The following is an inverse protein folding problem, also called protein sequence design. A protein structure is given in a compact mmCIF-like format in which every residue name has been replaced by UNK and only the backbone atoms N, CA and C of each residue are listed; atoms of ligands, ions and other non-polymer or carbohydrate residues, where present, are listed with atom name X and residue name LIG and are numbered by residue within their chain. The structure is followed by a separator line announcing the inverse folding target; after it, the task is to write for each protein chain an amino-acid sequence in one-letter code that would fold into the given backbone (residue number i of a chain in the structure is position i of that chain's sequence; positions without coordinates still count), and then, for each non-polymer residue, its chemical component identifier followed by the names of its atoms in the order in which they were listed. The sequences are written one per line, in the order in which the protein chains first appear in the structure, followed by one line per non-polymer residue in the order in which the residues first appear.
data_IF_268789632806
#
_entry.id   IF_268789632806
#
_cell.length_a   1.000
_cell.length_b   1.000
_cell.length_c   1.000
_cell.angle_alpha   90.00
_cell.angle_beta   90.00
_cell.angle_gamma   90.00
#
_symmetry.space_group_name_H-M   'P 1'
#
loop_
_entity.id
_entity.type
_entity.pdbx_description
1 polymer ?
#
# COMPACT_ATOMS: atom_id res chain seq x y z
N UNK A 1 9.35 28.90 -14.15
CA UNK A 1 9.96 27.67 -14.23
C UNK A 1 10.54 27.78 -15.30
N UNK A 2 11.94 27.35 -15.91
CA UNK A 2 12.65 27.55 -16.78
C UNK A 2 11.76 26.73 -17.71
N UNK A 3 12.29 27.19 -19.29
CA UNK A 3 11.73 26.36 -19.90
C UNK A 3 11.98 24.41 -20.36
N UNK A 4 12.99 24.37 -20.04
CA UNK A 4 13.64 22.74 -19.23
C UNK A 4 12.11 22.32 -18.47
N UNK A 5 12.12 22.72 -17.41
CA UNK A 5 11.15 22.55 -16.22
C UNK A 5 9.80 21.97 -16.99
N UNK A 6 9.93 23.25 -17.78
CA UNK A 6 7.94 23.09 -18.21
C UNK A 6 8.07 21.64 -19.36
N UNK A 7 8.96 21.46 -20.02
CA UNK A 7 8.81 20.07 -20.89
C UNK A 7 8.78 19.03 -19.82
N UNK A 8 9.51 18.68 -18.88
CA UNK A 8 9.27 17.87 -18.13
C UNK A 8 8.06 17.41 -17.29
N UNK A 9 7.30 18.57 -17.04
CA UNK A 9 5.70 18.67 -16.84
C UNK A 9 5.44 17.84 -17.81
N UNK A 10 5.66 18.51 -19.32
CA UNK A 10 4.34 18.43 -19.77
C UNK A 10 4.83 16.83 -20.41
N UNK A 11 6.30 16.26 -20.25
CA UNK A 11 6.32 15.17 -20.69
C UNK A 11 5.74 14.25 -19.34
N UNK A 12 5.50 14.18 -18.50
CA UNK A 12 5.42 13.51 -17.49
C UNK A 12 3.67 13.78 -17.71
N UNK A 13 3.38 14.74 -17.65
CA UNK A 13 2.19 14.91 -17.93
C UNK A 13 1.07 14.05 -18.49
N UNK A 14 1.98 13.73 -19.87
CA UNK A 14 1.43 12.90 -21.06
C UNK A 14 1.55 11.58 -20.77
N UNK A 15 2.81 10.96 -20.04
CA UNK A 15 2.95 9.82 -19.44
C UNK A 15 1.66 9.11 -18.23
N UNK A 16 0.95 10.40 -17.76
CA UNK A 16 0.47 10.09 -16.60
C UNK A 16 -1.52 10.14 -17.39
N UNK A 17 -1.39 10.82 -18.71
CA UNK A 17 -2.82 10.96 -18.99
C UNK A 17 -3.05 9.52 -19.94
N UNK A 18 -1.94 8.27 -20.15
CA UNK A 18 -2.06 6.97 -20.81
C UNK A 18 -2.35 6.21 -19.34
N UNK A 19 -1.61 6.15 -18.17
CA UNK A 19 -2.56 5.83 -16.75
C UNK A 19 -3.93 5.89 -16.69
N UNK A 20 -4.09 6.81 -16.78
CA UNK A 20 -6.04 7.62 -16.60
C UNK A 20 -6.32 6.65 -17.69
N UNK A 21 -5.87 5.75 -18.47
CA UNK A 21 -6.99 5.08 -19.46
C UNK A 21 -6.66 3.71 -19.11
N UNK A 22 -5.16 3.36 -18.47
CA UNK A 22 -4.99 2.05 -18.44
C UNK A 22 -6.14 1.18 -18.04
N UNK A 23 -6.62 -0.22 -18.11
CA UNK A 23 -6.72 -1.36 -17.64
C UNK A 23 -5.62 -2.14 -16.58
N UNK A 24 -4.35 -1.99 -16.81
CA UNK A 24 -4.12 -2.46 -15.89
C UNK A 24 -2.66 -2.08 -16.07
N UNK A 25 -1.93 -1.68 -15.21
CA UNK A 25 -0.27 -1.81 -15.14
C UNK A 25 0.27 -2.71 -14.33
N UNK A 26 1.59 -3.19 -14.92
CA UNK A 26 2.90 -4.04 -14.37
C UNK A 26 3.97 -3.48 -14.50
N UNK A 27 4.29 -3.13 -13.37
CA UNK A 27 5.71 -2.87 -13.24
C UNK A 27 6.47 -3.62 -12.81
N UNK A 28 8.01 -3.78 -13.46
CA UNK A 28 9.11 -4.64 -12.96
C UNK A 28 9.55 -3.52 -12.21
N UNK A 29 10.53 -3.96 -11.20
CA UNK A 29 12.04 -3.19 -10.68
C UNK A 29 12.79 -4.11 -10.03
N UNK A 30 13.74 -3.57 -10.34
CA UNK A 30 15.16 -4.33 -10.01
C UNK A 30 16.21 -3.76 -9.13
N UNK A 31 17.11 -4.35 -8.35
CA UNK A 31 18.83 -3.93 -8.04
C UNK A 31 18.23 -2.47 -7.38
N UNK A 32 17.42 -2.73 -6.63
CA UNK A 32 16.73 -1.38 -5.43
C UNK A 32 17.27 -1.80 -4.61
N UNK A 33 17.35 -1.11 -3.47
CA UNK A 33 17.26 -0.93 -1.94
C UNK A 33 16.21 -1.70 -1.03
N UNK A 34 16.16 -2.13 -0.59
CA UNK A 34 15.28 -2.77 0.32
C UNK A 34 14.20 -1.67 1.09
N UNK A 35 15.06 -0.68 1.45
CA UNK A 35 14.25 0.75 1.56
C UNK A 35 13.23 1.28 0.74
N UNK A 36 13.77 0.84 -0.40
CA UNK A 36 13.11 1.66 -1.86
C UNK A 36 12.02 1.05 -1.96
N UNK A 37 12.38 -0.55 -2.22
CA UNK A 37 10.96 -1.90 -2.46
C UNK A 37 10.16 -1.26 -1.46
N UNK A 38 9.99 -1.14 -0.08
CA UNK A 38 9.38 -0.56 0.66
C UNK A 38 7.94 0.92 0.18
N UNK A 39 9.31 2.14 0.36
CA UNK A 39 8.66 2.87 0.11
C UNK A 39 7.67 2.77 -1.85
N UNK A 40 7.73 2.06 -2.44
CA UNK A 40 6.92 1.94 -3.84
C UNK A 40 5.74 1.17 -3.62
N UNK A 41 6.31 -0.08 -2.02
CA UNK A 41 4.50 -0.59 -1.82
C UNK A 41 3.82 0.66 -0.85
N UNK A 42 4.36 1.33 -0.25
CA UNK A 42 4.01 2.15 0.89
C UNK A 42 2.85 3.09 -0.01
N UNK A 43 3.88 3.19 -1.21
CA UNK A 43 3.09 4.76 -2.22
C UNK A 43 2.00 4.06 -2.95
N UNK A 44 2.10 2.21 -3.65
CA UNK A 44 0.97 1.96 -3.78
C UNK A 44 -0.19 2.18 -3.22
N UNK A 45 0.18 1.49 -2.17
CA UNK A 45 -0.62 1.40 -0.54
C UNK A 45 -1.18 2.84 -0.43
N UNK A 46 -0.84 3.97 -0.36
CA UNK A 46 -1.35 5.42 -0.05
C UNK A 46 -2.20 5.60 -1.19
N UNK A 47 -1.66 5.37 -2.37
CA UNK A 47 -2.84 5.71 -3.55
C UNK A 47 -3.84 5.22 -3.70
N UNK A 48 -4.08 3.93 -2.75
CA UNK A 48 -5.59 3.22 -2.32
C UNK A 48 -5.54 2.52 -4.01
N UNK A 49 -4.27 1.61 -4.21
CA UNK A 49 -4.53 0.92 -5.61
C UNK A 49 -4.28 -0.53 -5.27
N UNK A 50 -4.72 -1.28 -5.61
CA UNK A 50 -5.06 -2.68 -5.53
C UNK A 50 -3.76 -3.52 -6.50
N UNK A 51 -3.31 -3.73 -5.68
CA UNK A 51 -1.68 -4.30 -6.18
C UNK A 51 -1.22 -5.89 -6.06
N UNK A 52 -0.82 -6.83 -6.51
CA UNK A 52 -0.26 -7.62 -6.19
C UNK A 52 1.63 -7.58 -6.50
N UNK A 53 2.00 -8.47 -5.76
CA UNK A 53 3.15 -8.15 -5.43
C UNK A 53 4.51 -9.38 -5.82
N UNK A 54 4.70 -9.55 -6.75
CA UNK A 54 5.64 -11.49 -7.03
C UNK A 54 7.29 -10.73 -7.26
N UNK A 55 8.04 -11.65 -6.84
CA UNK A 55 9.29 -11.73 -6.41
C UNK A 55 9.80 -11.69 -5.46
N UNK A 56 11.48 -11.14 -5.43
CA UNK A 56 12.14 -11.06 -4.01
C UNK A 56 13.44 -10.07 -4.00
N UNK A 57 13.74 -9.84 -3.03
CA UNK A 57 15.02 -8.41 -3.47
C UNK A 57 16.22 -8.71 -3.55
N UNK A 58 16.66 -10.22 -4.40
CA UNK A 58 17.50 -10.15 -5.31
C UNK A 58 17.22 -10.25 -6.60
N UNK A 59 15.99 -11.25 -6.53
CA UNK A 59 15.48 -10.71 -8.27
C UNK A 59 14.83 -9.62 -8.33
N UNK A 60 14.45 -9.03 -7.54
CA UNK A 60 13.74 -8.13 -8.10
C UNK A 60 12.25 -8.56 -7.85
N UNK A 61 11.18 -6.98 -7.89
CA UNK A 61 9.49 -7.71 -7.44
C UNK A 61 8.68 -6.98 -8.68
N UNK A 62 7.91 -7.99 -9.31
CA UNK A 62 7.27 -7.91 -10.22
C UNK A 62 5.60 -6.92 -9.56
N UNK A 63 5.37 -5.34 -9.67
CA UNK A 63 4.02 -5.09 -9.12
C UNK A 63 2.48 -5.11 -10.50
N UNK A 64 1.98 -5.99 -10.15
CA UNK A 64 0.79 -5.97 -11.03
C UNK A 64 -0.86 -5.29 -10.23
N UNK A 65 -0.73 -3.72 -10.48
CA UNK A 65 -1.88 -2.59 -10.63
C UNK A 65 -3.13 -2.79 -10.95
N UNK A 66 -3.68 -3.32 -10.55
CA UNK A 66 -5.12 -4.41 -11.21
C UNK A 66 -6.38 -3.43 -10.91
N UNK A 67 -7.05 -3.11 -11.79
CA UNK A 67 -7.93 -2.60 -10.77
C UNK A 67 -9.49 -2.93 -10.47
N UNK A 68 -10.05 -2.79 -9.67
CA UNK A 68 -11.76 -3.53 -9.96
C UNK A 68 -12.12 -4.32 -11.50
N UNK A 69 -12.01 -5.45 -11.49
CA UNK A 69 -12.58 -5.70 -13.17
C UNK A 69 -13.93 -5.36 -13.61
N UNK A 70 -14.65 -4.43 -12.60
CA UNK A 70 -16.29 -4.82 -12.52
C UNK A 70 -16.49 -3.00 -12.55
N UNK A 71 -15.95 -2.10 -12.34
CA UNK A 71 -17.00 -0.61 -12.16
C UNK A 71 -16.53 -0.03 -13.44
N UNK A 72 -17.61 0.46 -14.41
CA UNK A 72 -17.55 0.88 -15.57
C UNK A 72 -17.45 2.86 -15.01
N UNK A 73 -17.87 3.35 -13.76
CA UNK A 73 -17.71 4.70 -13.47
C UNK A 73 -16.60 4.56 -12.37
N UNK A 74 -15.85 4.01 -11.77
CA UNK A 74 -14.32 3.68 -10.78
C UNK A 74 -13.25 3.98 -11.58
N UNK A 75 -13.37 3.75 -13.00
CA UNK A 75 -11.93 3.38 -13.92
C UNK A 75 -11.23 5.03 -13.78
N UNK A 76 -11.96 6.41 -13.66
CA UNK A 76 -11.89 7.36 -13.40
C UNK A 76 -10.90 7.75 -12.56
N UNK A 77 -11.24 7.53 -11.27
CA UNK A 77 -10.30 8.07 -9.63
C UNK A 77 -9.33 6.74 -10.07
N UNK A 78 -9.57 5.40 -10.50
CA UNK A 78 -8.69 4.84 -10.35
C UNK A 78 -7.16 4.80 -11.15
N UNK A 79 -7.94 5.51 -12.06
CA UNK A 79 -6.97 5.94 -13.49
C UNK A 79 -6.24 7.04 -12.57
N UNK A 80 -6.58 7.88 -12.21
CA UNK A 80 -5.63 9.16 -11.86
C UNK A 80 -4.88 8.73 -10.34
N UNK A 81 -5.26 7.32 -9.63
CA UNK A 81 -4.46 7.05 -8.48
C UNK A 81 -3.12 6.31 -9.16
N UNK A 82 -3.49 6.00 -10.14
CA UNK A 82 -2.55 4.75 -10.93
C UNK A 82 -0.95 6.67 -11.06
N UNK A 83 -2.25 7.52 -11.99
CA UNK A 83 -0.77 8.56 -12.58
C UNK A 83 -0.16 9.34 -11.32
N UNK A 84 -1.09 9.68 -10.63
CA UNK A 84 -0.30 9.81 -9.10
C UNK A 84 0.71 9.13 -8.67
N UNK A 85 0.67 8.17 -8.67
CA UNK A 85 1.47 7.20 -8.45
C UNK A 85 2.94 6.78 -9.72
N UNK A 86 3.10 7.05 -10.77
CA UNK A 86 4.10 6.84 -11.08
C UNK A 86 5.47 7.89 -11.05
N UNK A 87 4.96 8.70 -10.30
CA UNK A 87 6.14 10.00 -9.89
C UNK A 87 7.10 8.83 -8.85
N UNK A 88 6.07 7.93 -8.09
CA UNK A 88 7.64 6.37 -7.26
C UNK A 88 8.23 5.39 -7.66
N UNK A 89 7.66 5.52 -9.19
CA UNK A 89 8.29 4.41 -9.93
C UNK A 89 9.45 4.80 -10.67
N UNK A 90 9.28 6.37 -10.76
CA UNK A 90 10.15 7.06 -11.82
C UNK A 90 11.30 7.50 -11.06
N UNK A 91 11.36 7.19 -9.46
CA UNK A 91 11.94 7.60 -8.66
C UNK A 91 13.65 6.13 -8.29
N UNK A 92 13.22 5.09 -9.26
CA UNK A 92 13.42 3.84 -9.08
C UNK A 92 14.66 4.13 -9.99
N UNK A 93 15.99 3.27 -10.12
CA UNK A 93 17.18 3.26 -11.33
C UNK A 93 16.96 2.55 -12.15
N UNK A 94 15.91 1.30 -12.15
CA UNK A 94 15.81 0.22 -12.84
C UNK A 94 14.72 -0.03 -12.57
N UNK A 95 13.89 0.11 -13.95
CA UNK A 95 11.83 -0.23 -13.81
C UNK A 95 11.56 -0.28 -15.69
N UNK A 96 10.89 -1.17 -15.25
CA UNK A 96 10.05 -1.23 -16.57
C UNK A 96 8.42 -1.24 -16.34
N UNK A 97 8.07 -0.32 -17.00
CA UNK A 97 6.64 0.04 -16.61
C UNK A 97 5.62 -0.95 -17.81
N UNK A 98 4.83 -1.04 -17.80
CA UNK A 98 3.66 -1.76 -18.88
C UNK A 98 2.24 -1.19 -18.81
N UNK A 99 1.84 -0.94 -19.44
CA UNK A 99 0.47 0.20 -19.44
C UNK A 99 -0.26 -0.94 -20.24
N UNK A 100 -1.78 -1.50 -19.97
CA UNK A 100 -2.57 -1.92 -20.67
C UNK A 100 -3.47 -0.94 -21.07
N UNK A 101 -4.16 -0.84 -22.15
CA UNK A 101 -5.20 0.37 -22.82
C UNK A 101 -6.74 -0.56 -23.85
N UNK A 102 -7.00 0.02 -23.72
CA UNK A 102 -8.10 0.37 -24.75
C UNK A 102 -8.81 1.19 -26.22
N UNK A 103 -7.89 1.62 -26.72
CA UNK A 103 -7.54 2.77 -27.81
C UNK A 103 -9.01 2.92 -28.54
N UNK A 104 -9.62 4.01 -28.99
CA UNK A 104 -10.44 4.52 -29.98
C UNK A 104 -11.42 3.95 -29.85
N UNK A 105 -12.57 3.96 -30.65
CA UNK A 105 -13.76 3.92 -30.67
C UNK A 105 -14.17 2.68 -30.41
N UNK A 106 -13.46 1.33 -30.92
CA UNK A 106 -13.72 0.02 -31.13
C UNK A 106 -12.63 -0.77 -29.62
N UNK A 107 -12.09 0.34 -29.29
CA UNK A 107 -11.15 -0.51 -27.73
C UNK A 107 -10.32 -1.27 -28.12
N UNK A 108 -9.27 -1.38 -29.24
CA UNK A 108 -8.60 -1.97 -29.54
C UNK A 108 -7.51 -2.38 -28.17
N UNK A 109 -6.76 -3.26 -28.32
CA UNK A 109 -6.26 -3.97 -27.27
C UNK A 109 -4.80 -2.89 -28.09
N UNK A 110 -4.87 -2.03 -26.88
CA UNK A 110 -3.16 -1.33 -27.09
C UNK A 110 -2.17 -1.41 -25.80
N UNK A 111 -0.59 -1.52 -25.66
CA UNK A 111 -0.06 -1.49 -24.67
C UNK A 111 1.28 -0.63 -25.10
N UNK A 112 1.19 -0.03 -23.74
CA UNK A 112 2.76 0.94 -23.71
C UNK A 112 3.50 0.54 -22.92
N UNK A 113 4.94 0.99 -23.07
CA UNK A 113 5.66 0.39 -22.09
C UNK A 113 6.77 2.28 -21.86
N UNK A 114 7.10 1.58 -20.69
CA UNK A 114 8.13 3.24 -20.01
C UNK A 114 9.32 2.22 -19.08
N UNK A 115 10.10 3.27 -19.51
CA UNK A 115 11.57 3.01 -18.26
C UNK A 115 12.32 3.77 -17.92
N UNK A 116 13.45 3.90 -17.98
CA UNK A 116 14.61 5.02 -17.43
C UNK A 116 15.29 5.66 -18.79
N UNK A 117 14.96 5.14 -19.96
CA UNK A 117 15.70 5.93 -21.06
C UNK A 117 14.56 6.51 -21.66
N UNK A 118 13.30 6.96 -20.87
CA UNK A 118 12.49 7.58 -21.86
C UNK A 118 12.35 9.08 -21.11
N UNK A 119 13.56 9.07 -20.05
CA UNK A 119 14.09 10.65 -19.28
C UNK A 119 13.14 11.09 -18.51
N UNK A 120 12.06 10.67 -18.25
CA UNK A 120 10.39 11.22 -17.49
C UNK A 120 10.95 11.55 -16.09
N UNK A 121 11.16 13.29 -16.10
CA UNK A 121 11.66 13.44 -14.88
C UNK A 121 10.51 14.39 -13.32
N UNK A 122 10.01 14.42 -12.30
CA UNK A 122 9.43 14.59 -11.40
C UNK A 122 10.05 15.59 -10.76
N UNK A 123 9.39 16.41 -10.51
CA UNK A 123 9.96 17.98 -9.82
C UNK A 123 9.37 18.80 -8.84
N UNK A 124 8.70 17.70 -8.66
CA UNK A 124 7.31 17.93 -6.90
C UNK A 124 8.35 16.91 -5.92
N UNK A 125 7.97 17.26 -4.95
CA UNK A 125 8.52 16.38 -3.56
C UNK A 125 7.63 14.64 -3.70
N UNK A 126 8.77 14.01 -3.35
CA UNK A 126 8.75 12.61 -2.78
C UNK A 126 7.75 12.48 -1.91
N UNK A 127 6.54 11.51 -1.83
CA UNK A 127 5.71 11.08 -0.73
C UNK A 127 6.12 11.25 0.18
N UNK A 128 5.53 11.27 1.63
CA UNK A 128 5.89 11.07 3.16
C UNK A 128 5.65 9.35 3.15
N UNK A 129 6.76 8.78 4.04
CA UNK A 129 6.45 7.16 4.26
C UNK A 129 5.04 7.09 4.99
N UNK A 130 4.64 8.33 5.50
CA UNK A 130 3.21 7.70 6.25
C UNK A 130 2.05 8.52 6.03
N UNK A 131 0.74 8.21 6.70
CA UNK A 131 0.14 9.49 6.23
C UNK A 131 0.05 10.32 7.76
N UNK A 132 -0.43 12.03 7.57
CA UNK A 132 -0.75 12.82 8.61
C UNK A 132 -1.29 11.58 9.60
N UNK A 133 -2.31 10.65 9.36
CA UNK A 133 -3.76 10.44 10.45
C UNK A 133 -2.39 9.04 11.30
N UNK A 134 -1.44 8.47 10.59
CA UNK A 134 -0.72 7.49 11.14
C UNK A 134 0.15 8.28 12.08
N UNK A 135 0.91 9.59 11.37
CA UNK A 135 1.77 10.03 12.69
C UNK A 135 0.85 10.86 13.92
N UNK A 136 -0.11 11.62 13.40
CA UNK A 136 -1.23 11.57 14.58
C UNK A 136 -1.61 10.49 15.65
N UNK A 137 -1.55 9.56 15.23
CA UNK A 137 -1.85 7.88 16.05
C UNK A 137 -0.95 7.84 16.82
N UNK A 138 0.73 7.72 16.39
CA UNK A 138 2.19 7.43 16.40
C UNK A 138 1.95 8.38 17.77
N UNK A 139 1.78 9.58 17.58
CA UNK A 139 2.14 10.49 18.71
C UNK A 139 1.02 10.40 19.99
N UNK A 140 -0.12 10.26 19.34
CA UNK A 140 -1.01 9.73 20.07
C UNK A 140 -0.77 8.35 21.50
N UNK A 141 -0.05 7.89 20.83
CA UNK A 141 -0.09 6.28 21.00
C UNK A 141 1.02 6.25 21.99
N UNK A 142 2.35 7.53 21.52
CA UNK A 142 3.38 7.45 22.85
C UNK A 142 2.69 8.19 23.98
N UNK A 143 1.98 8.50 24.02
CA UNK A 143 1.73 9.61 25.30
C UNK A 143 0.88 9.01 26.01
N UNK A 144 1.08 7.43 26.06
CA UNK A 144 -0.01 6.29 26.87
C UNK A 144 1.33 5.94 27.87
N UNK A 145 2.05 6.45 27.92
CA UNK A 145 3.31 5.53 28.66
C UNK A 145 3.53 4.09 28.73
N UNK A 146 3.06 3.41 28.21
CA UNK A 146 3.00 1.65 28.02
C UNK A 146 4.19 1.33 27.72
N UNK A 147 4.55 -0.26 28.15
CA UNK A 147 5.81 -0.57 27.76
C UNK A 147 5.81 -1.01 26.34
N UNK A 148 4.79 -0.87 25.63
CA UNK A 148 5.04 -0.71 24.07
C UNK A 148 5.68 0.35 23.46
N UNK A 149 6.34 0.18 22.39
CA UNK A 149 6.82 1.62 21.70
C UNK A 149 6.36 1.75 20.26
N UNK A 150 6.10 2.75 19.44
CA UNK A 150 5.19 2.36 17.98
C UNK A 150 6.54 2.85 17.05
N UNK A 151 6.66 2.11 16.09
CA UNK A 151 7.57 2.90 14.69
C UNK A 151 6.72 2.02 13.78
N UNK A 152 7.10 3.33 11.86
CA UNK A 152 6.47 2.97 11.07
C UNK A 152 7.29 1.61 10.79
N UNK A 153 7.03 -0.11 10.35
CA UNK A 153 7.22 -0.61 9.62
C UNK A 153 7.86 -1.31 8.76
N UNK A 154 9.38 -1.48 9.25
CA UNK A 154 10.37 -1.49 7.93
C UNK A 154 10.33 -3.04 7.51
N UNK A 155 9.40 -3.73 8.06
CA UNK A 155 9.53 -5.18 7.34
C UNK A 155 8.86 -5.84 6.38
N UNK A 156 8.89 -6.71 5.44
CA UNK A 156 8.06 -6.80 4.11
C UNK A 156 8.09 -8.56 4.50
N UNK A 157 6.88 -9.18 4.24
CA UNK A 157 6.08 -10.16 4.77
C UNK A 157 5.75 -10.85 2.84
N UNK A 158 6.50 -11.74 2.88
CA UNK A 158 5.97 -12.23 1.34
C UNK A 158 5.79 -13.97 1.68
N UNK A 159 4.73 -14.99 1.59
CA UNK A 159 4.32 -15.92 1.53
C UNK A 159 4.85 -16.56 -0.20
N UNK A 160 5.17 -17.37 -0.71
CA UNK A 160 5.06 -17.79 -1.70
C UNK A 160 3.97 -18.08 -2.57
N UNK A 161 3.66 -17.27 -3.84
CA UNK A 161 2.12 -17.22 -4.12
C UNK A 161 1.70 -16.26 -3.77
N UNK A 162 1.60 -15.90 -2.71
CA UNK A 162 0.54 -14.88 -2.29
C UNK A 162 1.24 -12.93 -2.41
N UNK A 163 0.31 -12.46 -1.93
CA UNK A 163 0.35 -11.33 -2.50
C UNK A 163 1.39 -10.73 -1.40
N UNK A 164 2.12 -9.97 -1.14
CA UNK A 164 3.81 -9.09 -0.37
C UNK A 164 2.11 -8.59 0.81
N UNK A 165 3.16 -8.48 1.87
CA UNK A 165 2.29 -7.73 3.52
C UNK A 165 3.29 -6.47 3.55
N UNK A 166 3.29 -5.51 3.28
CA UNK A 166 4.33 -4.24 4.10
C UNK A 166 3.07 -3.58 5.43
N UNK A 167 2.98 -4.01 6.18
CA UNK A 167 2.32 -3.29 7.32
C UNK A 167 2.69 -2.11 7.72
N UNK A 168 1.96 -1.01 8.38
CA UNK A 168 2.25 0.30 8.25
C UNK A 168 3.25 0.64 9.39
N UNK A 169 2.93 0.16 10.45
CA UNK A 169 3.41 0.46 11.82
C UNK A 169 3.71 -1.63 12.21
N UNK A 170 4.59 -0.85 13.58
CA UNK A 170 5.41 -1.74 14.50
C UNK A 170 5.08 -1.65 15.65
N UNK A 171 4.41 -2.78 16.62
CA UNK A 171 4.73 -2.65 17.80
C UNK A 171 6.27 -3.45 18.78
N UNK A 172 6.53 -3.12 19.54
CA UNK A 172 7.78 -3.51 20.31
C UNK A 172 7.48 -3.56 21.78
N UNK A 173 7.04 -4.49 22.36
CA UNK A 173 7.04 -4.55 24.06
C UNK A 173 8.49 -4.35 24.24
N UNK A 174 8.86 -3.83 25.41
CA UNK A 174 10.13 -3.35 26.07
C UNK A 174 10.59 -4.37 26.98
N UNK A 175 9.13 -5.32 27.54
CA UNK A 175 9.60 -5.95 28.81
C UNK A 175 9.51 -7.40 27.89
N UNK A 176 8.74 -7.93 27.14
CA UNK A 176 8.53 -9.37 26.55
C UNK A 176 9.84 -9.55 25.05
N UNK A 177 9.67 -8.27 24.39
CA UNK A 177 10.11 -8.60 23.28
C UNK A 177 9.26 -8.69 22.03
N UNK A 178 8.00 -8.79 22.68
CA UNK A 178 6.51 -9.04 21.54
C UNK A 178 7.13 -8.02 20.29
N UNK A 179 7.07 -8.49 19.15
CA UNK A 179 6.20 -7.58 17.88
C UNK A 179 4.93 -7.61 17.36
N UNK A 180 4.03 -6.87 17.38
CA UNK A 180 2.60 -7.03 16.68
C UNK A 180 2.73 -5.73 15.70
N UNK A 181 2.53 -6.39 14.59
CA UNK A 181 2.38 -5.15 13.34
C UNK A 181 0.91 -4.70 12.82
N UNK A 182 0.89 -3.26 12.48
CA UNK A 182 -0.46 -3.12 12.25
C UNK A 182 -0.74 -2.67 11.16
N UNK A 183 -1.55 -2.52 9.94
CA UNK A 183 -2.48 -2.32 8.86
C UNK A 183 -3.41 -1.65 8.38
N UNK A 184 -3.59 -0.73 8.42
CA UNK A 184 -4.64 0.33 8.67
C UNK A 184 -5.48 -0.03 7.20
N UNK A 185 -6.52 0.28 7.64
CA UNK A 185 -7.83 0.58 5.89
C UNK A 185 -8.81 1.33 6.14
N UNK A 186 -8.48 2.64 6.19
CA UNK A 186 -9.24 3.67 6.01
C UNK A 186 -9.83 3.83 4.79
N UNK A 187 -9.40 3.79 3.68
CA UNK A 187 -10.06 4.32 2.19
C UNK A 187 -10.41 2.90 1.32
N UNK A 188 -9.90 1.89 1.64
CA UNK A 188 -9.68 0.45 1.00
C UNK A 188 -10.81 -0.11 0.90
N UNK A 189 -10.98 -0.91 -0.41
CA UNK A 189 -12.09 -1.47 -0.48
C UNK A 189 -12.03 -3.10 0.35
N UNK A 190 -13.38 -3.39 0.75
CA UNK A 190 -13.80 -4.38 1.45
C UNK A 190 -12.57 -5.61 0.90
N UNK A 191 -12.48 -5.70 -0.53
CA UNK A 191 -11.91 -6.93 -0.63
C UNK A 191 -10.23 -6.97 -0.40
N UNK A 192 -9.66 -6.29 -0.15
CA UNK A 192 -8.23 -5.46 -0.08
C UNK A 192 -8.09 -6.59 1.86
N UNK A 193 -9.14 -6.06 2.78
CA UNK A 193 -9.36 -6.69 3.68
C UNK A 193 -9.17 -8.14 3.68
N UNK A 194 -9.85 -8.49 3.06
CA UNK A 194 -10.33 -10.54 2.84
C UNK A 194 -9.25 -10.98 2.39
N UNK A 195 -8.62 -10.24 1.31
CA UNK A 195 -6.94 -10.74 1.01
C UNK A 195 -6.20 -11.07 2.14
N UNK A 196 -6.24 -10.04 3.04
CA UNK A 196 -5.05 -10.20 3.75
C UNK A 196 -6.31 -11.19 5.34
N UNK A 197 -7.22 -11.35 5.17
CA UNK A 197 -7.15 -12.52 5.68
C UNK A 197 -7.34 -13.43 6.02
N UNK A 198 -7.20 -14.01 4.03
CA UNK A 198 -6.73 -15.06 4.18
C UNK A 198 -5.24 -15.54 3.59
N UNK A 199 -4.64 -14.63 3.63
CA UNK A 199 -3.33 -14.04 3.79
C UNK A 199 -2.87 -14.73 5.58
N UNK A 200 -3.72 -14.31 6.33
CA UNK A 200 -3.54 -14.65 7.69
C UNK A 200 -4.12 -15.96 7.91
N UNK A 201 -5.00 -16.70 6.99
CA UNK A 201 -5.38 -18.14 7.52
C UNK A 201 -4.17 -19.08 6.78
N UNK A 202 -3.79 -18.66 5.98
CA UNK A 202 -2.59 -19.21 5.27
C UNK A 202 -1.61 -19.25 6.29
N UNK A 203 -0.88 -18.75 6.84
CA UNK A 203 0.04 -18.91 8.28
C UNK A 203 0.93 -17.79 7.82
N UNK A 204 0.19 -16.57 8.55
CA UNK A 204 1.01 -15.34 7.98
C UNK A 204 1.97 -15.43 9.81
N UNK A 205 3.71 -15.00 9.31
CA UNK A 205 4.41 -15.55 9.88
C UNK A 205 4.48 -14.94 11.29
N UNK A 206 3.67 -13.27 11.63
CA UNK A 206 4.00 -12.55 12.53
C UNK A 206 2.79 -12.22 13.24
N UNK A 207 2.34 -11.69 14.53
CA UNK A 207 1.23 -11.34 14.99
C UNK A 207 0.75 -9.79 14.38
N UNK A 208 -0.39 -9.83 14.13
CA UNK A 208 -0.70 -8.63 13.03
C UNK A 208 -2.42 -7.84 13.36
N UNK A 209 -2.12 -6.69 13.68
CA UNK A 209 -4.00 -5.86 14.22
C UNK A 209 -4.02 -5.27 12.58
N UNK A 210 -5.07 -5.44 11.68
CA UNK A 210 -6.04 -5.13 10.74
C UNK A 210 -6.88 -3.79 11.45
N UNK A 211 -6.19 -2.66 11.50
CA UNK A 211 -7.45 -1.70 11.68
C UNK A 211 -8.29 -1.32 10.63
N UNK A 212 -9.70 -1.51 10.16
CA UNK A 212 -10.73 -1.15 9.75
C UNK A 212 -11.47 -0.29 9.80
N UNK A 213 -11.83 0.82 8.92
CA UNK A 213 -12.73 1.57 9.22
C UNK A 213 -14.02 0.73 8.94
N UNK A 214 -15.64 1.26 10.33
CA UNK A 214 -16.61 0.50 9.86
C UNK A 214 -17.23 0.91 8.70
N UNK A 215 -16.51 1.69 7.68
CA UNK A 215 -17.63 2.03 6.49
C UNK A 215 -17.45 0.48 5.79
N UNK A 216 -16.08 -0.22 5.84
CA UNK A 216 -15.95 -1.30 4.87
C UNK A 216 -16.62 -2.42 5.52
N UNK A 217 -17.31 -2.63 6.26
CA UNK A 217 -18.58 -3.40 6.98
C UNK A 217 -17.64 -5.00 7.04
N UNK A 218 -16.81 -4.81 7.74
CA UNK A 218 -15.98 -6.11 7.75
C UNK A 218 -16.27 -6.02 9.40
N UNK A 219 -16.54 -7.77 9.80
CA UNK A 219 -16.69 -7.52 11.82
C UNK A 219 -15.53 -7.71 11.87
N UNK A 220 -14.84 -7.93 13.90
CA UNK A 220 -14.22 -8.08 14.37
C UNK A 220 -14.28 -9.74 13.97
N UNK A 221 -14.97 -10.61 14.10
CA UNK A 221 -15.17 -11.98 14.48
C UNK A 221 -14.60 -12.27 12.84
N UNK A 222 -14.70 -11.99 12.30
CA UNK A 222 -13.54 -12.31 11.31
C UNK A 222 -12.38 -13.32 11.69
N UNK A 223 -11.95 -12.53 12.10
CA UNK A 223 -10.14 -13.47 12.83
C UNK A 223 -10.92 -14.52 14.12
N UNK A 224 -10.39 -15.32 14.33
CA UNK A 224 -10.61 -16.05 15.71
C UNK A 224 -9.32 -15.71 16.10
N UNK A 225 -9.70 -16.08 17.90
CA UNK A 225 -8.68 -15.94 18.82
C UNK A 225 -6.92 -16.87 18.28
N UNK A 226 -7.11 -17.94 18.11
CA UNK A 226 -6.06 -18.76 17.53
C UNK A 226 -5.07 -18.21 16.24
N UNK A 227 -5.96 -17.23 15.57
CA UNK A 227 -5.47 -16.81 14.21
C UNK A 227 -3.91 -15.82 14.69
N UNK A 228 -3.19 -15.94 14.01
CA UNK A 228 -1.76 -14.80 14.08
C UNK A 228 -2.78 -13.33 13.48
N UNK A 229 -3.80 -12.86 13.71
CA UNK A 229 -4.41 -11.75 13.58
C UNK A 229 -5.84 -11.68 13.68
N UNK A 230 -5.89 -10.12 14.19
CA UNK A 230 -6.90 -9.50 14.65
C UNK A 230 -7.53 -8.40 13.87
N UNK A 231 -8.64 -7.63 13.92
CA UNK A 231 -9.30 -6.82 13.03
C UNK A 231 -9.83 -6.12 14.68
N UNK A 232 -9.38 -4.55 14.44
CA UNK A 232 -10.03 -3.72 15.20
C UNK A 232 -10.46 -2.62 14.41
N UNK A 233 -12.02 -2.97 14.07
CA UNK A 233 -12.99 -2.04 13.92
C UNK A 233 -13.24 -0.46 14.76
N UNK A 234 -12.92 0.70 13.52
CA UNK A 234 -12.72 2.35 13.88
C UNK A 234 -14.06 2.94 13.10
N UNK A 235 -14.19 3.94 13.68
CA UNK A 235 -15.34 4.88 13.08
C UNK A 235 -14.80 5.84 12.38
N UNK A 236 -14.15 7.04 12.84
CA UNK A 236 -13.21 7.78 12.12
C UNK A 236 -11.78 8.08 12.27
N UNK A 237 -11.30 7.70 13.71
CA UNK A 237 -9.90 8.00 13.58
C UNK A 237 -9.62 6.76 14.51
N UNK A 238 -8.63 5.74 14.71
CA UNK A 238 -7.66 5.03 15.35
C UNK A 238 -7.49 5.33 16.81
N UNK A 239 -8.43 4.95 17.98
CA UNK A 239 -7.70 5.02 19.06
C UNK A 239 -6.57 4.38 19.52
N UNK A 240 -5.30 4.81 20.18
CA UNK A 240 -4.08 4.57 20.51
C UNK A 240 -4.25 3.79 22.27
N UNK A 241 -6.03 4.07 22.55
CA UNK A 241 -6.06 3.18 23.52
C UNK A 241 -6.51 1.95 23.48
N UNK A 242 -7.65 1.94 22.37
CA UNK A 242 -8.07 0.76 22.04
C UNK A 242 -7.51 -0.19 21.11
N UNK A 243 -5.99 0.18 20.56
CA UNK A 243 -4.99 -0.76 20.17
C UNK A 243 -4.25 -1.32 21.22
N UNK A 244 -3.79 -0.21 21.89
CA UNK A 244 -3.04 -0.93 23.41
C UNK A 244 -3.65 -1.89 24.23
N UNK A 245 -4.90 -1.46 24.24
CA UNK A 245 -5.55 -2.71 24.88
C UNK A 245 -5.31 -3.95 24.27
N UNK A 246 -5.65 -4.06 23.00
CA UNK A 246 -5.51 -5.54 21.99
C UNK A 246 -4.12 -5.77 22.27
N UNK A 247 -2.93 -5.15 22.19
CA UNK A 247 -1.87 -5.45 22.48
C UNK A 247 -1.51 -6.33 23.65
N UNK A 248 -2.42 -5.81 24.86
CA UNK A 248 -2.00 -6.26 25.96
C UNK A 248 -3.00 -7.73 26.28
N UNK A 249 -3.87 -8.12 25.03
CA UNK A 249 -4.80 -9.22 25.22
C UNK A 249 -6.24 -8.78 25.52
N UNK A 250 -6.23 -7.52 25.59
CA UNK A 250 -7.63 -6.95 26.39
C UNK A 250 -8.71 -6.74 25.29
N UNK A 251 -9.50 -8.06 24.56
CA UNK A 251 -10.31 -6.94 23.90
C UNK A 251 -11.39 -6.11 24.26
N UNK A 252 -11.58 -4.86 23.81
CA UNK A 252 -12.19 -3.85 24.33
C UNK A 252 -13.58 -4.16 24.33
N UNK A 253 -13.90 -4.24 25.37
CA UNK A 253 -15.78 -4.36 25.53
C UNK A 253 -16.31 -2.62 25.02
N UNK A 254 -17.37 -3.19 24.80
CA UNK A 254 -18.81 -2.61 23.76
C UNK A 254 -18.68 -0.81 24.52
#
# INVERSE_FOLDING_TARGET
DAPDVLLDRYNLSLAQSILLKATQVTIRIEGESAPRYRRIFRAARFHGLIHVVQGDPVSGYTIVLDGPFSLFDAVQRYGLRLAMFLPSVLSCASFRLRAELRWGRDKEPLAVEMGPSDGLVFHGRELADTTPELDAFCEGFKKLGSPWTVSPNERLFALPGEVVCVPDLVFLNAETGEEVYLEAFGFWSRDAVWRRVELIRKGFPARILLAVGKQLRVSEEVLGEDEAGEIYVYRATMSPRAVLARLDGKRGGA
#
